data_IF_547232345152
#
_entry.id   IF_547232345152
#
_cell.length_a   1.000
_cell.length_b   1.000
_cell.length_c   1.000
_cell.angle_alpha   90.00
_cell.angle_beta   90.00
_cell.angle_gamma   90.00
#
_symmetry.space_group_name_H-M   'P 1'
#
loop_
_entity.id
_entity.type
_entity.pdbx_description
1 polymer ?
#
# COMPACT_ATOMS: atom_id res chain seq x y z
N UNK A 1 11.78 -10.42 -5.93
CA UNK A 1 10.17 -10.63 -7.03
C UNK A 1 9.64 -11.54 -6.63
N UNK A 2 8.31 -11.34 -6.66
CA UNK A 2 7.19 -12.52 -6.67
C UNK A 2 5.95 -12.32 -7.38
N UNK A 3 5.19 -13.06 -7.44
CA UNK A 3 3.76 -12.55 -7.85
C UNK A 3 2.65 -12.61 -7.32
N UNK A 4 1.62 -12.03 -6.40
CA UNK A 4 0.34 -12.40 -5.87
C UNK A 4 -0.36 -11.62 -6.18
N UNK A 5 -1.50 -12.59 -6.02
CA UNK A 5 -2.90 -11.45 -6.14
C UNK A 5 -3.39 -11.00 -5.06
N UNK A 6 -3.46 -9.51 -5.40
CA UNK A 6 -3.63 -8.32 -4.84
C UNK A 6 -4.92 -7.94 -4.61
N UNK A 7 -5.83 -9.04 -3.63
CA UNK A 7 -7.15 -8.25 -3.54
C UNK A 7 -7.50 -8.65 -2.11
N UNK A 8 -7.83 -7.91 -1.54
CA UNK A 8 -7.57 -6.28 -2.33
C UNK A 8 -6.25 -5.14 -1.96
N UNK A 9 -6.08 -4.10 -3.07
CA UNK A 9 -5.17 -3.78 -3.87
C UNK A 9 -3.81 -3.50 -2.80
N UNK A 10 -3.99 -2.97 -1.71
CA UNK A 10 -3.27 -3.01 -0.83
C UNK A 10 -2.21 -3.80 -0.26
N UNK A 11 -2.50 -5.05 -0.48
CA UNK A 11 -1.72 -6.52 -0.53
C UNK A 11 -0.67 -6.39 -1.01
N UNK A 12 -0.32 -5.38 -2.29
CA UNK A 12 0.33 -5.04 -3.41
C UNK A 12 2.17 -4.72 -2.59
N UNK A 13 1.80 -3.71 -1.58
CA UNK A 13 3.04 -3.53 -0.32
C UNK A 13 3.65 -4.19 0.30
N UNK A 14 3.13 -5.43 0.80
CA UNK A 14 3.98 -6.59 1.25
C UNK A 14 4.95 -7.27 0.87
N UNK A 15 5.05 -6.89 -0.77
CA UNK A 15 5.99 -7.68 -1.85
C UNK A 15 6.94 -6.65 -2.61
N UNK A 16 6.94 -5.39 -2.41
CA UNK A 16 7.22 -4.39 -3.04
C UNK A 16 8.48 -4.49 -2.03
N UNK A 17 10.45 -4.24 -2.78
CA UNK A 17 11.33 -4.39 -2.09
C UNK A 17 11.64 -2.98 -1.59
N UNK A 18 10.68 -2.13 -1.13
CA UNK A 18 10.76 -0.93 -0.91
C UNK A 18 9.53 -0.75 -0.50
N UNK A 19 8.98 -1.07 1.34
CA UNK A 19 8.25 -0.56 1.58
C UNK A 19 7.68 1.15 2.08
N UNK A 20 8.94 2.25 1.67
CA UNK A 20 8.52 3.41 2.03
C UNK A 20 8.23 4.06 0.83
N UNK A 21 6.77 4.29 0.39
CA UNK A 21 6.51 4.82 -1.10
C UNK A 21 5.57 6.19 -0.45
N UNK A 22 5.82 6.19 0.63
CA UNK A 22 5.08 7.72 1.01
C UNK A 22 3.80 7.43 0.98
N UNK A 23 3.01 8.56 0.91
CA UNK A 23 1.50 8.44 1.30
C UNK A 23 0.92 8.09 0.29
N UNK A 24 -0.50 7.08 0.23
CA UNK A 24 -0.98 6.30 -0.91
C UNK A 24 -2.41 6.22 -0.26
N UNK A 25 -3.13 6.78 -1.53
CA UNK A 25 -4.32 7.12 -1.28
C UNK A 25 -5.22 6.38 -2.39
N UNK A 26 -6.08 5.50 -2.20
CA UNK A 26 -6.78 4.53 -3.34
C UNK A 26 -7.56 5.76 -4.01
N UNK A 27 -7.98 5.13 -5.25
CA UNK A 27 -9.11 6.01 -5.90
C UNK A 27 -10.44 6.63 -5.62
N UNK A 28 -11.14 5.66 -4.42
CA UNK A 28 -12.00 5.88 -3.57
C UNK A 28 -11.89 6.71 -2.62
N UNK A 29 -10.90 7.21 -1.99
CA UNK A 29 -10.21 7.89 -1.32
C UNK A 29 -9.99 7.46 0.15
N UNK A 30 -10.12 6.13 0.09
CA UNK A 30 -9.57 5.14 0.99
C UNK A 30 -7.64 5.28 0.99
N UNK A 31 -7.37 5.79 2.54
CA UNK A 31 -5.90 6.38 2.96
C UNK A 31 -5.67 5.00 3.53
N UNK A 32 -4.67 4.25 2.32
CA UNK A 32 -3.62 3.19 2.70
C UNK A 32 -2.81 3.61 3.72
N UNK A 33 -1.77 4.25 3.67
CA UNK A 33 -0.62 5.41 3.90
C UNK A 33 -0.84 6.61 4.33
N UNK A 34 -0.56 7.21 5.49
CA UNK A 34 -0.83 8.41 5.37
C UNK A 34 0.64 9.50 5.28
N UNK A 35 0.56 10.74 5.53
CA UNK A 35 1.71 11.65 5.71
C UNK A 35 3.04 11.20 6.27
N UNK A 36 2.83 10.63 7.51
CA UNK A 36 3.71 9.80 8.31
C UNK A 36 4.51 8.76 8.18
N UNK A 37 3.58 8.27 7.18
CA UNK A 37 4.33 7.13 6.91
C UNK A 37 3.65 5.80 7.30
N UNK A 38 2.43 5.97 8.09
CA UNK A 38 1.66 5.13 9.42
C UNK A 38 0.42 4.13 8.29
N UNK A 39 1.15 2.99 8.35
CA UNK A 39 -0.65 2.37 7.60
C UNK A 39 -2.05 2.27 8.35
N UNK A 40 -2.81 2.87 7.63
CA UNK A 40 -4.31 3.56 8.65
C UNK A 40 -5.09 1.77 8.00
N UNK A 41 -4.95 0.80 7.56
CA UNK A 41 -6.05 -0.59 7.39
C UNK A 41 -5.97 -1.36 8.24
#
# INVERSE_FOLDING_TARGET
>A
IGTRLCRPSEVVLDILENPDIGPFTKEDGEVIIDAEGKRLV
#
